data_IF_632552202495
#
_entry.id   IF_632552202495
#
_cell.length_a   1.000
_cell.length_b   1.000
_cell.length_c   1.000
_cell.angle_alpha   90.00
_cell.angle_beta   90.00
_cell.angle_gamma   90.00
#
_symmetry.space_group_name_H-M   'P 1'
#
loop_
_entity.id
_entity.type
_entity.pdbx_description
1 polymer ?
#
# COMPACT_ATOMS: atom_id res chain seq x y z
N UNK A 1 32.23 35.48 62.88
CA UNK A 1 32.27 36.40 61.78
C UNK A 1 32.17 35.80 60.62
N UNK A 2 31.08 35.72 60.44
CA UNK A 2 30.57 35.35 58.61
C UNK A 2 31.43 36.32 57.91
N UNK A 3 32.15 35.20 56.65
CA UNK A 3 31.87 35.65 55.71
C UNK A 3 31.83 34.86 54.02
N UNK A 4 30.75 34.28 53.86
CA UNK A 4 30.48 33.24 52.63
C UNK A 4 30.49 34.08 51.48
N UNK A 5 31.95 33.90 50.26
CA UNK A 5 31.72 33.64 49.28
C UNK A 5 31.29 32.98 48.48
N UNK A 6 30.04 33.79 47.99
CA UNK A 6 29.98 33.47 46.39
C UNK A 6 30.55 33.19 45.53
N UNK A 7 30.99 32.50 44.46
CA UNK A 7 31.89 32.01 43.72
C UNK A 7 30.26 32.17 42.04
N UNK A 8 30.69 32.61 41.73
CA UNK A 8 29.75 32.54 40.24
C UNK A 8 30.50 32.18 39.39
N UNK A 9 29.98 31.19 38.75
CA UNK A 9 29.70 30.17 37.39
C UNK A 9 29.91 30.66 36.37
N UNK A 10 30.32 31.62 35.49
CA UNK A 10 29.87 32.01 34.02
C UNK A 10 31.00 31.28 33.57
N UNK A 11 31.01 30.22 32.94
CA UNK A 11 31.44 29.50 31.63
C UNK A 11 30.72 28.27 30.95
N UNK A 12 29.96 28.24 30.01
CA UNK A 12 29.40 27.03 29.46
C UNK A 12 28.63 27.15 28.42
N UNK A 13 28.59 28.69 27.82
CA UNK A 13 27.03 29.08 26.91
C UNK A 13 28.15 28.92 25.16
N UNK A 14 29.12 29.56 25.43
CA UNK A 14 30.19 29.58 24.15
C UNK A 14 30.49 28.35 23.57
N UNK A 15 31.02 27.49 23.74
CA UNK A 15 31.58 26.17 23.21
C UNK A 15 30.29 24.99 22.97
N UNK A 16 29.28 25.28 23.37
CA UNK A 16 27.87 24.39 22.97
C UNK A 16 27.20 24.97 21.52
N UNK A 17 27.77 26.44 20.98
CA UNK A 17 27.02 27.17 20.18
C UNK A 17 28.17 26.92 18.98
N UNK A 18 29.35 26.56 19.16
CA UNK A 18 30.49 26.05 18.29
C UNK A 18 30.28 25.23 17.48
N UNK A 19 29.98 23.60 18.53
CA UNK A 19 30.09 22.45 17.87
C UNK A 19 28.81 22.28 17.28
N UNK A 20 27.71 22.90 17.91
CA UNK A 20 26.44 22.74 16.69
C UNK A 20 26.54 23.43 15.20
N UNK A 21 27.81 24.73 15.69
CA UNK A 21 27.53 24.97 14.04
C UNK A 21 28.84 24.42 13.23
N UNK A 22 29.62 23.74 13.44
CA UNK A 22 30.80 22.76 12.83
C UNK A 22 29.48 21.56 12.35
N UNK A 23 28.91 20.83 12.96
CA UNK A 23 27.98 20.06 12.35
C UNK A 23 27.51 20.17 11.74
N UNK A 24 26.23 20.94 11.60
CA UNK A 24 25.90 21.82 10.11
C UNK A 24 26.47 22.17 9.04
N UNK A 25 27.60 22.79 8.70
CA UNK A 25 28.54 22.87 8.19
C UNK A 25 28.73 21.35 7.51
N UNK A 26 29.41 20.64 7.95
CA UNK A 26 29.68 19.67 7.76
C UNK A 26 28.58 18.36 7.02
N UNK A 27 27.42 18.74 7.72
CA UNK A 27 26.05 18.15 7.01
C UNK A 27 25.63 18.97 6.05
N UNK A 28 25.83 19.46 5.28
CA UNK A 28 25.48 20.86 4.15
C UNK A 28 26.33 19.71 3.06
N UNK A 29 28.02 20.01 3.40
CA UNK A 29 28.56 19.55 2.69
C UNK A 29 28.70 18.24 2.31
N UNK A 30 28.78 17.31 2.97
CA UNK A 30 27.74 15.79 2.49
C UNK A 30 26.63 15.90 1.61
N UNK A 31 25.63 16.70 1.76
CA UNK A 31 24.35 16.94 0.94
C UNK A 31 24.59 17.18 -0.14
N UNK A 32 25.69 18.36 -0.33
CA UNK A 32 26.13 18.87 -1.92
C UNK A 32 26.78 17.63 -2.23
N UNK A 33 27.57 17.06 -1.88
CA UNK A 33 28.33 15.74 -2.72
C UNK A 33 27.56 14.91 -3.30
N UNK A 34 26.64 14.33 -2.10
CA UNK A 34 25.27 13.89 -2.68
C UNK A 34 24.81 13.69 -3.77
N UNK A 35 24.11 14.67 -3.64
CA UNK A 35 23.57 15.92 -4.88
C UNK A 35 24.27 15.99 -6.36
N UNK A 36 25.59 15.79 -5.96
CA UNK A 36 26.42 15.79 -7.47
C UNK A 36 26.39 14.48 -7.86
N UNK A 37 26.56 13.75 -6.84
CA UNK A 37 26.48 12.18 -7.60
C UNK A 37 25.49 11.51 -8.48
N UNK A 38 24.31 12.46 -7.85
CA UNK A 38 22.64 11.69 -8.75
C UNK A 38 22.80 12.33 -9.75
N UNK A 39 23.40 13.81 -10.28
CA UNK A 39 23.31 14.40 -11.32
C UNK A 39 24.09 13.55 -12.53
N UNK A 40 24.87 12.85 -12.04
CA UNK A 40 25.83 12.27 -13.36
C UNK A 40 25.26 10.71 -13.29
N UNK A 41 24.73 10.27 -12.99
CA UNK A 41 23.73 8.69 -13.54
C UNK A 41 22.49 8.74 -14.38
N UNK A 42 22.24 10.08 -14.97
CA UNK A 42 20.95 10.27 -15.73
C UNK A 42 21.72 10.49 -16.98
N UNK A 43 22.79 10.19 -18.00
CA UNK A 43 22.71 10.00 -19.19
C UNK A 43 23.32 8.57 -19.40
N UNK A 44 22.50 7.39 -18.95
CA UNK A 44 23.26 6.46 -19.51
C UNK A 44 21.90 5.28 -19.71
N UNK A 45 20.40 5.29 -19.60
CA UNK A 45 19.45 5.11 -20.06
C UNK A 45 18.05 5.00 -21.79
N UNK A 46 19.05 5.36 -22.48
CA UNK A 46 18.62 5.83 -23.88
C UNK A 46 19.14 4.39 -24.66
N UNK A 47 18.90 3.47 -24.93
CA UNK A 47 19.55 2.48 -25.52
C UNK A 47 18.87 1.19 -25.09
N UNK A 48 17.96 0.37 -25.58
CA UNK A 48 17.07 -0.76 -25.55
C UNK A 48 15.80 -0.43 -26.01
N UNK A 49 15.27 0.05 -27.11
CA UNK A 49 14.09 -0.70 -28.11
C UNK A 49 14.31 -0.82 -29.37
N UNK A 50 15.06 -0.98 -30.10
CA UNK A 50 14.64 -1.96 -31.27
C UNK A 50 15.46 -3.07 -32.07
N UNK A 51 14.27 -3.98 -31.73
CA UNK A 51 14.77 -5.40 -33.18
C UNK A 51 13.79 -5.90 -32.60
N UNK A 52 12.78 -6.34 -33.20
CA UNK A 52 12.79 -7.69 -34.20
C UNK A 52 11.28 -7.50 -34.84
N UNK A 53 11.15 -6.84 -36.28
CA UNK A 53 10.15 -6.93 -37.26
C UNK A 53 10.91 -8.04 -38.66
N UNK A 54 10.43 -9.36 -38.51
CA UNK A 54 10.32 -9.86 -39.82
C UNK A 54 9.54 -10.93 -39.65
N UNK A 55 8.47 -10.43 -40.51
CA UNK A 55 8.38 -11.20 -41.91
C UNK A 55 8.47 -12.81 -42.01
N UNK A 56 7.42 -13.20 -42.60
CA UNK A 56 7.33 -14.10 -43.73
C UNK A 56 5.94 -14.27 -44.52
N UNK A 57 5.40 -14.24 -45.50
CA UNK A 57 4.71 -14.16 -46.87
C UNK A 57 4.21 -15.73 -46.55
N UNK A 58 3.34 -16.61 -47.24
CA UNK A 58 2.99 -16.65 -48.46
C UNK A 58 1.56 -17.74 -48.60
N UNK A 59 0.68 -17.67 -49.01
CA UNK A 59 -0.08 -18.63 -50.24
C UNK A 59 -1.04 -19.69 -49.22
N UNK A 60 -2.42 -19.01 -49.50
CA UNK A 60 -2.94 -19.60 -51.04
C UNK A 60 -3.33 -20.72 -51.39
N UNK A 61 -4.49 -21.09 -50.98
CA UNK A 61 -5.57 -22.17 -51.92
C UNK A 61 -7.01 -22.79 -51.27
N UNK A 62 -8.34 -22.12 -51.62
CA UNK A 62 -9.30 -22.18 -51.92
C UNK A 62 -9.54 -23.62 -52.07
N UNK A 63 -11.10 -24.18 -51.81
CA UNK A 63 -11.97 -24.28 -52.53
C UNK A 63 -13.28 -25.55 -51.77
N UNK A 64 -14.03 -24.89 -51.80
CA UNK A 64 -15.83 -25.33 -52.43
C UNK A 64 -16.32 -26.26 -51.19
N UNK A 65 -17.63 -26.12 -51.22
CA UNK A 65 -18.94 -26.07 -51.22
C UNK A 65 -19.87 -27.32 -50.69
N UNK A 66 -20.50 -27.78 -50.03
CA UNK A 66 -21.13 -27.83 -50.22
C UNK A 66 -23.13 -27.90 -49.14
N UNK A 67 -23.89 -27.04 -49.23
CA UNK A 67 -24.94 -27.09 -48.56
C UNK A 67 -25.40 -28.21 -48.18
N UNK A 68 -26.25 -28.87 -47.26
CA UNK A 68 -27.41 -29.35 -47.00
C UNK A 68 -28.39 -28.81 -45.99
N UNK A 69 -29.70 -28.54 -46.45
CA UNK A 69 -30.79 -28.19 -45.20
C UNK A 69 -30.87 -29.11 -44.57
N UNK A 70 -31.63 -28.93 -43.15
CA UNK A 70 -33.08 -29.60 -42.65
C UNK A 70 -33.29 -28.88 -41.11
N UNK A 71 -34.26 -28.56 -41.34
CA UNK A 71 -35.81 -28.38 -40.76
C UNK A 71 -35.64 -28.14 -38.76
N UNK A 72 -35.98 -27.06 -38.69
CA UNK A 72 -37.05 -26.46 -37.58
C UNK A 72 -37.27 -27.63 -37.00
N UNK A 73 -36.43 -26.75 -35.45
CA UNK A 73 -37.72 -26.89 -34.28
C UNK A 73 -37.74 -26.04 -33.21
N UNK A 74 -38.30 -24.91 -33.15
CA UNK A 74 -38.66 -24.47 -31.78
C UNK A 74 -38.62 -24.44 -30.52
N UNK A 75 -37.35 -24.19 -29.52
CA UNK A 75 -37.45 -24.18 -28.21
C UNK A 75 -37.37 -22.51 -28.00
N UNK A 76 -38.24 -22.16 -27.04
CA UNK A 76 -38.14 -20.78 -26.81
C UNK A 76 -37.88 -20.90 -25.11
N UNK A 77 -36.15 -20.62 -25.13
CA UNK A 77 -36.33 -20.11 -23.43
C UNK A 77 -35.03 -19.35 -23.54
N UNK A 78 -35.77 -18.05 -22.66
CA UNK A 78 -35.54 -16.93 -22.50
C UNK A 78 -34.05 -17.05 -22.03
N UNK A 79 -33.03 -15.78 -23.18
CA UNK A 79 -31.99 -15.42 -22.53
C UNK A 79 -31.99 -14.50 -22.01
N UNK A 80 -31.80 -14.71 -20.25
CA UNK A 80 -31.58 -13.38 -19.55
C UNK A 80 -30.23 -12.75 -19.72
N UNK A 81 -30.70 -11.67 -20.61
CA UNK A 81 -29.49 -10.31 -20.50
C UNK A 81 -28.30 -10.57 -19.25
N UNK A 82 -27.11 -11.21 -19.94
CA UNK A 82 -25.60 -10.25 -19.00
C UNK A 82 -25.42 -9.17 -19.20
N UNK A 83 -26.29 -8.37 -18.26
CA UNK A 83 -26.06 -6.98 -18.02
C UNK A 83 -24.81 -7.05 -17.55
N UNK A 84 -23.59 -6.35 -18.34
CA UNK A 84 -22.81 -5.52 -18.14
C UNK A 84 -22.79 -4.59 -17.22
N UNK A 85 -22.72 -4.96 -16.06
CA UNK A 85 -22.62 -4.49 -14.93
C UNK A 85 -21.61 -3.00 -14.81
N UNK A 86 -21.81 -1.76 -15.29
CA UNK A 86 -21.42 -0.65 -15.43
C UNK A 86 -21.10 -0.29 -13.76
N UNK A 87 -20.11 0.01 -13.60
CA UNK A 87 -19.59 0.51 -11.94
C UNK A 87 -20.08 1.74 -11.66
N UNK A 88 -21.63 1.48 -11.22
CA UNK A 88 -22.38 2.24 -10.31
C UNK A 88 -21.80 2.83 -9.41
N UNK A 89 -21.49 3.94 -9.33
CA UNK A 89 -21.04 4.20 -7.61
C UNK A 89 -22.24 4.33 -6.89
N UNK A 90 -22.02 2.75 -6.29
CA UNK A 90 -23.04 2.33 -4.88
C UNK A 90 -23.53 3.40 -3.81
N UNK A 91 -24.03 4.37 -4.44
CA UNK A 91 -24.36 5.52 -2.82
C UNK A 91 -24.66 5.24 -1.94
N UNK A 92 -24.73 3.67 -1.68
CA UNK A 92 -25.48 2.84 -0.44
C UNK A 92 -24.29 2.66 0.50
N UNK A 93 -22.95 2.71 0.01
CA UNK A 93 -21.92 2.75 1.45
C UNK A 93 -21.78 3.65 2.25
N UNK A 94 -21.72 3.80 3.14
CA UNK A 94 -21.58 4.74 4.59
C UNK A 94 -21.01 4.17 5.06
N UNK A 95 -19.78 4.67 5.38
CA UNK A 95 -18.73 4.51 6.29
C UNK A 95 -18.84 5.56 7.64
N UNK A 96 -18.67 5.02 8.75
CA UNK A 96 -19.22 6.54 9.93
C UNK A 96 -17.97 5.87 10.56
N UNK A 97 -16.93 7.40 10.10
CA UNK A 97 -16.11 7.18 11.29
C UNK A 97 -16.13 7.35 12.69
N UNK A 98 -16.81 7.45 12.79
CA UNK A 98 -17.40 7.85 14.60
C UNK A 98 -17.93 6.18 15.04
N UNK A 99 -18.15 5.91 14.48
CA UNK A 99 -18.35 4.14 15.00
C UNK A 99 -17.15 2.69 14.81
N UNK A 100 -16.32 4.26 13.49
CA UNK A 100 -14.90 3.22 13.19
C UNK A 100 -14.64 1.55 12.77
N UNK A 101 -14.11 1.36 12.58
CA UNK A 101 -13.75 0.12 12.38
C UNK A 101 -13.18 -1.40 13.02
N UNK A 102 -13.18 -2.37 13.10
CA UNK A 102 -12.74 -3.29 13.72
C UNK A 102 -10.92 -3.38 13.36
N UNK A 103 -10.17 -3.83 14.43
CA UNK A 103 -9.37 -4.75 13.92
C UNK A 103 -9.10 -5.84 12.75
N UNK A 104 -8.15 -5.43 11.78
CA UNK A 104 -8.24 -6.54 10.62
C UNK A 104 -7.32 -7.98 11.15
N UNK A 105 -6.41 -8.11 11.76
CA UNK A 105 -5.19 -8.79 12.72
C UNK A 105 -5.24 -8.45 14.45
N UNK A 106 -4.41 -9.59 14.42
CA UNK A 106 -4.03 -9.16 16.00
C UNK A 106 -5.07 -8.53 16.94
N UNK A 107 -4.82 -8.05 18.20
CA UNK A 107 -5.67 -7.83 19.63
C UNK A 107 -5.00 -6.35 19.95
N UNK A 108 -5.00 -5.37 18.49
CA UNK A 108 -5.25 -3.87 19.53
C UNK A 108 -3.43 -3.52 19.37
N UNK A 109 -3.45 -2.67 19.83
CA UNK A 109 -2.20 -0.96 19.48
C UNK A 109 -0.87 -1.99 19.92
N UNK A 110 -1.15 -2.80 20.87
CA UNK A 110 0.16 -3.51 21.36
C UNK A 110 1.06 -4.45 20.11
N UNK A 111 0.06 -4.91 19.23
CA UNK A 111 0.70 -5.32 17.93
C UNK A 111 1.73 -4.73 16.75
N UNK A 112 1.11 -3.08 17.13
CA UNK A 112 1.80 -2.25 16.18
C UNK A 112 3.43 -2.37 16.05
N UNK A 113 3.83 -2.64 14.72
CA UNK A 113 5.66 -2.78 14.56
C UNK A 113 5.91 -1.23 14.15
N UNK A 114 5.36 -0.72 12.99
CA UNK A 114 5.29 1.06 12.69
C UNK A 114 3.80 1.74 12.91
N UNK A 115 4.41 2.70 13.44
CA UNK A 115 2.81 3.66 13.47
C UNK A 115 2.53 4.51 12.33
N UNK A 116 1.40 4.64 12.23
CA UNK A 116 1.28 5.75 10.96
C UNK A 116 2.11 7.39 10.82
N UNK A 117 2.90 7.36 10.04
CA UNK A 117 3.43 9.08 9.90
C UNK A 117 3.60 9.54 8.89
N UNK A 118 3.13 10.61 8.47
CA UNK A 118 2.80 11.58 7.03
C UNK A 118 3.92 12.83 7.30
N UNK A 119 3.95 13.32 8.26
CA UNK A 119 4.77 14.45 8.34
C UNK A 119 5.68 14.32 9.20
N UNK A 120 6.17 13.18 9.79
CA UNK A 120 7.63 12.53 10.43
C UNK A 120 7.77 11.34 10.27
N UNK A 121 9.23 10.73 10.25
CA UNK A 121 9.59 9.56 9.57
C UNK A 121 9.65 8.55 10.91
N UNK A 122 9.41 7.12 10.34
CA UNK A 122 9.55 6.01 11.44
C UNK A 122 10.82 5.31 10.92
N UNK A 123 11.37 4.09 11.66
CA UNK A 123 12.70 4.21 11.26
C UNK A 123 11.94 2.45 10.79
N UNK A 124 12.23 2.07 9.50
CA UNK A 124 12.65 0.98 8.95
C UNK A 124 13.70 0.37 9.08
N UNK A 125 13.63 -0.99 10.05
CA UNK A 125 14.88 -1.73 10.04
C UNK A 125 15.23 -2.72 9.24
N UNK A 126 14.39 -3.32 8.25
CA UNK A 126 15.06 -3.72 6.83
C UNK A 126 15.55 -2.89 6.11
N UNK A 127 15.01 -1.61 5.81
CA UNK A 127 15.58 -0.79 4.88
C UNK A 127 17.10 -0.13 5.64
N UNK A 128 16.92 0.15 6.64
CA UNK A 128 17.72 0.79 7.69
C UNK A 128 18.07 2.25 7.62
N UNK A 129 16.75 2.69 7.16
CA UNK A 129 16.34 4.13 7.20
C UNK A 129 15.00 5.07 7.68
N UNK A 130 15.16 5.94 7.72
CA UNK A 130 13.97 7.12 8.06
C UNK A 130 13.21 7.30 6.83
N UNK A 131 11.87 6.75 7.05
CA UNK A 131 10.78 7.14 6.38
C UNK A 131 9.46 7.34 6.31
N UNK A 132 8.63 8.33 6.20
CA UNK A 132 6.99 8.69 6.21
C UNK A 132 6.89 7.08 6.19
N UNK A 133 5.34 6.80 6.71
CA UNK A 133 4.62 5.76 6.72
C UNK A 133 3.43 6.19 6.48
N UNK A 134 2.41 5.55 5.24
CA UNK A 134 1.25 6.15 5.26
C UNK A 134 0.38 5.04 5.52
N UNK A 135 0.49 4.41 6.32
CA UNK A 135 0.13 3.23 7.29
C UNK A 135 0.71 2.61 8.32
N UNK A 136 -0.09 1.64 9.07
CA UNK A 136 0.04 0.98 10.37
C UNK A 136 0.94 -0.23 9.91
N UNK A 137 1.57 -1.33 10.21
CA UNK A 137 2.42 -2.28 9.69
C UNK A 137 1.85 -3.27 11.54
N UNK A 138 0.99 -4.34 11.35
CA UNK A 138 0.78 -4.77 12.29
C UNK A 138 1.09 -6.00 12.78
N UNK A 139 1.69 -6.52 13.61
CA UNK A 139 2.30 -7.87 14.07
C UNK A 139 1.73 -8.67 13.43
N UNK A 140 1.46 -10.26 13.12
CA UNK A 140 0.30 -11.15 12.72
C UNK A 140 1.48 -12.36 11.89
N UNK A 141 0.53 -13.45 12.55
CA UNK A 141 1.06 -14.94 12.30
C UNK A 141 1.19 -15.12 11.13
N UNK A 142 2.26 -16.06 10.50
CA UNK A 142 2.03 -16.69 9.16
C UNK A 142 0.18 -17.31 8.92
N UNK A 143 0.12 -17.21 7.88
CA UNK A 143 -1.17 -17.99 7.63
C UNK A 143 -2.98 -16.93 8.47
N UNK A 144 -2.29 -16.06 9.20
CA UNK A 144 -3.59 -15.89 10.06
C UNK A 144 -4.58 -14.88 9.56
N UNK A 145 -6.09 -15.29 9.22
CA UNK A 145 -6.96 -14.51 8.93
C UNK A 145 -7.07 -13.07 8.62
N UNK A 146 -7.29 -12.05 7.73
CA UNK A 146 -7.10 -10.75 7.73
C UNK A 146 -9.13 -10.79 7.05
N UNK A 147 -9.37 -10.37 8.49
CA UNK A 147 -10.85 -9.82 8.41
C UNK A 147 -10.88 -8.32 7.75
N UNK A 148 -12.11 -8.09 6.50
CA UNK A 148 -12.08 -6.87 6.34
C UNK A 148 -12.93 -5.77 7.40
N UNK A 149 -12.28 -4.46 8.06
CA UNK A 149 -12.09 -3.68 9.42
C UNK A 149 -13.55 -2.89 9.09
N UNK A 150 -14.12 -2.57 7.70
CA UNK A 150 -15.35 -2.24 7.51
C UNK A 150 -15.78 -3.26 6.17
N UNK A 151 -17.51 -3.01 6.19
CA UNK A 151 -17.62 -3.35 5.18
C UNK A 151 -17.93 -2.78 4.03
N UNK A 152 -17.73 -3.05 2.38
CA UNK A 152 -17.48 -2.41 1.44
C UNK A 152 -17.39 -3.06 0.19
N UNK A 153 -16.81 -2.57 -0.75
CA UNK A 153 -16.78 -3.15 -2.50
C UNK A 153 -15.42 -3.34 -2.34
N UNK A 154 -14.74 -4.74 -2.97
CA UNK A 154 -13.32 -4.51 -3.17
C UNK A 154 -13.09 -3.85 -4.80
N UNK A 155 -12.37 -2.62 -4.51
CA UNK A 155 -12.28 -2.09 -5.54
C UNK A 155 -10.98 -2.28 -6.54
N UNK A 156 -9.59 -2.72 -5.65
CA UNK A 156 -8.83 -3.59 -6.68
C UNK A 156 -8.06 -4.46 -5.78
N UNK A 157 -7.43 -5.32 -6.64
CA UNK A 157 -6.28 -6.83 -6.08
C UNK A 157 -5.12 -6.58 -6.84
N UNK A 158 -4.04 -5.77 -6.35
CA UNK A 158 -2.99 -5.42 -7.13
C UNK A 158 -1.51 -6.35 -6.11
N UNK A 159 -0.39 -6.46 -7.12
CA UNK A 159 0.84 -6.72 -6.35
C UNK A 159 2.02 -6.09 -6.47
N UNK A 160 2.34 -5.61 -5.68
CA UNK A 160 4.48 -4.43 -5.61
C UNK A 160 4.77 -5.39 -4.82
N UNK A 161 5.90 -5.23 -4.87
CA UNK A 161 6.89 -5.51 -4.14
C UNK A 161 6.99 -5.47 -3.05
N UNK A 162 6.59 -3.78 -2.65
CA UNK A 162 7.11 -3.15 -1.18
C UNK A 162 5.49 -3.74 -0.42
N UNK A 163 4.77 -3.65 -1.04
CA UNK A 163 3.33 -4.52 0.03
C UNK A 163 2.80 -5.62 0.03
N UNK A 164 3.58 -6.55 -0.96
CA UNK A 164 2.81 -8.04 -1.57
C UNK A 164 1.48 -7.60 -2.51
N UNK A 165 1.24 -9.06 -2.53
CA UNK A 165 -0.61 -8.54 -3.02
C UNK A 165 -1.27 -7.97 -2.05
N UNK A 166 -2.01 -6.57 -2.49
CA UNK A 166 -2.88 -5.61 -1.61
C UNK A 166 -4.32 -5.44 -2.13
N UNK A 167 -5.41 -5.84 -1.69
CA UNK A 167 -6.71 -5.45 -1.49
C UNK A 167 -6.98 -4.10 -1.22
N UNK A 168 -7.52 -3.44 -2.03
CA UNK A 168 -8.01 -2.05 -1.54
C UNK A 168 -9.73 -2.02 -1.35
N UNK A 169 -10.20 -1.73 -0.58
CA UNK A 169 -11.77 -1.84 -0.67
C UNK A 169 -12.34 -0.61 -0.34
N UNK A 170 -13.04 -0.10 -1.53
CA UNK A 170 -13.88 1.35 -0.82
C UNK A 170 -15.18 0.85 -0.08
N UNK A 171 -14.90 1.66 1.32
CA UNK A 171 -15.90 1.29 2.65
C UNK A 171 -17.38 2.99 2.34
N UNK A 172 -16.89 3.56 1.73
CA UNK A 172 -17.90 4.88 1.24
C UNK A 172 -17.59 5.72 2.26
N UNK A 173 -18.36 6.82 1.91
CA UNK A 173 -17.93 8.22 2.21
C UNK A 173 -16.66 8.99 1.93
N UNK A 174 -16.09 8.37 0.50
CA UNK A 174 -14.59 8.84 0.26
C UNK A 174 -13.30 7.83 0.86
N UNK A 175 -14.04 6.98 1.42
CA UNK A 175 -12.79 6.47 2.56
C UNK A 175 -12.36 5.34 2.10
N UNK A 176 -11.47 4.32 2.04
CA UNK A 176 -10.59 3.51 1.37
C UNK A 176 -9.73 2.35 2.09
N UNK A 177 -10.06 1.18 2.51
CA UNK A 177 -9.21 0.85 3.88
C UNK A 177 -8.34 -0.59 2.65
N UNK A 178 -6.88 -0.34 2.53
CA UNK A 178 -6.31 -1.07 2.04
C UNK A 178 -5.44 -2.26 2.66
N UNK A 179 -5.09 -3.33 2.50
CA UNK A 179 -4.81 -4.43 2.88
C UNK A 179 -3.37 -5.21 2.13
N UNK A 180 -2.24 -4.99 2.61
CA UNK A 180 -1.33 -5.26 2.39
C UNK A 180 -1.16 -6.59 2.75
N UNK A 181 0.65 -6.92 2.28
CA UNK A 181 1.04 -8.83 2.26
C UNK A 181 -0.18 -9.96 2.64
N UNK A 182 -0.84 -9.75 1.86
CA UNK A 182 -1.41 -10.74 1.48
C UNK A 182 -0.95 -12.09 0.88
N UNK A 183 -1.96 -13.22 0.87
CA UNK A 183 -1.93 -14.78 0.04
C UNK A 183 -3.71 -15.29 0.30
N UNK A 184 -3.90 -16.17 -0.43
CA UNK A 184 -4.91 -16.98 -0.55
C UNK A 184 -6.20 -16.05 -0.21
N UNK A 185 -6.34 -15.27 -1.34
CA UNK A 185 -7.52 -14.44 -1.08
C UNK A 185 -8.82 -14.66 -1.12
N UNK A 186 -9.63 -14.33 -0.44
CA UNK A 186 -11.15 -15.01 -0.42
C UNK A 186 -12.53 -13.60 -0.92
N UNK A 187 -11.90 -12.92 -1.64
CA UNK A 187 -12.35 -11.65 -2.24
C UNK A 187 -12.02 -11.78 -3.48
N UNK A 188 -12.66 -11.30 -4.28
CA UNK A 188 -12.91 -10.49 -6.01
C UNK A 188 -13.14 -9.36 -6.10
N UNK A 189 -12.45 -8.98 -7.27
CA UNK A 189 -12.43 -7.37 -7.61
C UNK A 189 -14.31 -7.11 -7.62
N UNK A 190 -15.05 -6.00 -7.30
CA UNK A 190 -16.19 -5.80 -7.52
C UNK A 190 -17.12 -6.58 -6.45
N UNK A 191 -16.51 -7.17 -5.71
CA UNK A 191 -17.38 -8.21 -4.42
C UNK A 191 -17.41 -7.15 -3.53
N UNK A 192 -18.65 -7.03 -3.03
CA UNK A 192 -19.22 -6.86 -2.10
C UNK A 192 -18.66 -7.39 -0.53
N UNK A 193 -18.46 -6.70 0.25
CA UNK A 193 -18.29 -7.69 1.84
C UNK A 193 -18.28 -6.98 2.70
N UNK A 194 -18.91 -7.85 4.18
CA UNK A 194 -19.36 -7.35 5.10
C UNK A 194 -17.85 -7.13 6.40
N UNK A 195 -18.32 -6.16 7.26
CA UNK A 195 -17.21 -6.13 8.14
C UNK A 195 -17.06 -7.68 8.91
N UNK A 196 -16.17 -7.78 9.41
CA UNK A 196 -15.71 -8.77 9.59
C UNK A 196 -15.16 -10.34 8.29
N UNK A 197 -15.95 -9.95 7.59
CA UNK A 197 -15.34 -11.29 6.55
C UNK A 197 -13.95 -11.16 6.36
N UNK A 198 -13.70 -12.13 5.68
CA UNK A 198 -12.06 -13.07 5.72
C UNK A 198 -11.96 -12.48 4.38
N UNK A 199 -10.94 -11.37 3.85
CA UNK A 199 -9.99 -10.81 2.58
C UNK A 199 -8.99 -11.58 2.63
N UNK A 200 -8.28 -12.49 2.92
CA UNK A 200 -7.08 -13.44 2.93
C UNK A 200 -6.56 -13.72 3.99
N UNK A 201 -4.92 -14.40 4.01
CA UNK A 201 -4.16 -14.30 4.48
C UNK A 201 -3.44 -14.05 4.74
N UNK A 202 -2.91 -13.84 6.01
CA UNK A 202 -0.98 -13.14 6.00
C UNK A 202 -0.30 -13.43 5.48
N UNK A 203 0.68 -13.46 4.56
CA UNK A 203 1.72 -13.87 3.69
C UNK A 203 2.82 -14.16 4.23
N UNK A 204 3.85 -14.45 3.63
CA UNK A 204 5.75 -14.35 4.52
C UNK A 204 5.76 -12.44 3.88
N UNK A 205 6.95 -11.90 4.87
CA UNK A 205 6.92 -10.99 4.29
C UNK A 205 7.80 -10.51 3.18
N UNK A 206 7.17 -9.89 2.41
CA UNK A 206 8.50 -9.35 1.21
C UNK A 206 9.46 -8.79 1.84
N UNK A 207 10.53 -8.79 0.58
CA UNK A 207 12.04 -7.91 1.05
C UNK A 207 12.25 -6.45 1.59
N UNK A 208 11.14 -5.75 1.72
CA UNK A 208 11.02 -5.07 2.38
C UNK A 208 10.72 -4.19 3.98
N UNK A 209 10.37 -5.72 4.15
CA UNK A 209 9.72 -5.96 5.66
C UNK A 209 10.34 -7.06 6.07
N UNK A 210 11.58 -7.93 6.50
CA UNK A 210 11.95 -9.03 6.49
C UNK A 210 12.37 -8.98 8.40
N UNK A 211 13.01 -8.19 8.41
CA UNK A 211 13.50 -7.46 9.76
C UNK A 211 12.23 -7.25 10.77
N UNK A 212 10.99 -6.24 10.46
CA UNK A 212 10.13 -6.20 10.97
C UNK A 212 9.09 -7.45 11.05
N UNK A 213 9.16 -8.79 9.90
CA UNK A 213 9.01 -10.03 10.11
C UNK A 213 7.12 -10.54 9.61
N UNK A 214 6.41 -10.96 10.29
CA UNK A 214 5.48 -11.47 9.41
C UNK A 214 4.20 -10.76 10.02
N UNK A 215 3.47 -9.68 8.92
CA UNK A 215 2.81 -8.36 9.45
C UNK A 215 1.51 -8.33 8.47
N UNK A 216 0.89 -7.67 8.65
CA UNK A 216 -0.32 -6.81 7.86
C UNK A 216 0.23 -5.79 7.87
N UNK A 217 0.19 -4.55 6.28
CA UNK A 217 0.26 -3.48 6.07
C UNK A 217 -1.24 -2.86 5.61
N UNK A 218 -1.62 -2.08 6.97
CA UNK A 218 -2.95 -1.18 6.57
C UNK A 218 -2.97 0.03 6.91
N UNK A 219 -3.17 0.15 5.55
CA UNK A 219 -3.42 1.76 5.23
C UNK A 219 -4.96 2.29 5.07
N UNK A 220 -5.32 3.13 5.26
CA UNK A 220 -6.88 4.26 4.96
C UNK A 220 -6.57 5.44 4.61
N UNK A 221 -7.33 5.48 3.58
CA UNK A 221 -7.17 6.56 2.81
C UNK A 221 -8.85 7.52 3.09
N UNK A 222 -8.85 9.01 3.19
CA UNK A 222 -9.85 9.53 3.15
C UNK A 222 -9.88 10.45 1.99
N UNK A 223 -10.60 10.34 0.73
CA UNK A 223 -10.43 11.32 -0.66
C UNK A 223 -9.42 11.35 -1.20
N UNK A 224 -8.31 10.06 -1.02
CA UNK A 224 -6.99 9.46 -1.76
C UNK A 224 -5.94 10.17 -0.90
N UNK A 225 -6.17 10.89 0.12
CA UNK A 225 -4.87 10.93 0.94
C UNK A 225 -5.28 9.88 2.36
N UNK A 226 -3.96 9.77 2.43
CA UNK A 226 -3.41 8.58 3.62
C UNK A 226 -4.02 9.46 5.15
N UNK A 227 -4.68 8.52 5.92
CA UNK A 227 -4.78 9.32 7.30
C UNK A 227 -4.50 8.06 8.48
N UNK A 228 -4.33 8.39 9.70
CA UNK A 228 -4.17 7.49 10.96
C UNK A 228 -5.47 6.53 10.71
N UNK A 229 -4.99 5.45 10.42
CA UNK A 229 -5.73 3.90 11.26
C UNK A 229 -6.08 4.16 12.75
N UNK A 230 -5.51 4.31 13.54
CA UNK A 230 -5.68 4.02 14.50
C UNK A 230 -6.80 5.19 15.32
N UNK A 231 -6.96 6.30 14.76
CA UNK A 231 -8.10 6.80 15.28
C UNK A 231 -9.64 6.25 14.45
N UNK A 232 -9.47 5.63 14.03
CA UNK A 232 -10.79 4.57 13.31
C UNK A 232 -10.61 3.13 13.69
N UNK A 233 -9.41 2.81 14.27
CA UNK A 233 -9.83 1.49 14.83
C UNK A 233 -10.20 1.42 16.02
N UNK A 234 -11.08 0.60 16.41
CA UNK A 234 -11.90 0.47 17.69
C UNK A 234 -11.57 -1.01 18.26
#
# INVERSE_FOLDING_TARGET
>A
DKNTKKKTVAAGSGAVKNIKKKNIKSAREKLNDAKAEIKSDKNNNDVYVKKTAAKTDDKKKSTDTKQHDGNIKKNRNTDKNKTVSTMSNDNSLKFDAEKGMIWPVGSGEKDIILKFSNSNTVYFKTLAQYKVNPAVVIAAKADEKVKAAAAGIVKSIKTSDETGTTVTVDIGNGYEAIYGQLKNLNVKNGQKIAKGDIVGHIAKPTKYYTEEGTNLYFEVKENGKSVDPLLLLK
#
